data_IF_939710651876
#
_entry.id   IF_939710651876
#
_cell.length_a   1.000
_cell.length_b   1.000
_cell.length_c   1.000
_cell.angle_alpha   90.00
_cell.angle_beta   90.00
_cell.angle_gamma   90.00
#
_symmetry.space_group_name_H-M   'P 1'
#
loop_
_entity.id
_entity.type
_entity.pdbx_description
1 polymer ?
#
# COMPACT_ATOMS: atom_id res chain seq x y z
N UNK A 1 11.91 14.16 -6.14
CA UNK A 1 12.89 12.96 -6.61
C UNK A 1 12.52 11.52 -6.54
N UNK A 2 12.13 11.59 -5.69
CA UNK A 2 11.58 9.82 -4.81
C UNK A 2 10.55 9.46 -5.59
N UNK A 3 9.15 10.16 -5.67
CA UNK A 3 8.14 10.14 -6.55
C UNK A 3 8.68 10.00 -7.92
N UNK A 4 9.50 10.50 -8.66
CA UNK A 4 10.10 10.42 -9.89
C UNK A 4 10.04 9.13 -10.56
N UNK A 5 8.95 8.34 -10.56
CA UNK A 5 9.35 7.32 -11.35
C UNK A 5 8.06 6.97 -12.02
N UNK A 6 7.47 5.69 -12.48
CA UNK A 6 6.51 4.97 -12.66
C UNK A 6 6.18 3.92 -11.90
N UNK A 7 6.91 3.44 -11.24
CA UNK A 7 6.72 2.19 -9.96
C UNK A 7 6.13 2.93 -8.89
N UNK A 8 5.84 2.31 -8.07
CA UNK A 8 5.08 2.37 -6.45
C UNK A 8 4.86 1.76 -5.44
N UNK A 9 5.47 0.28 -5.65
CA UNK A 9 5.37 -0.51 -4.62
C UNK A 9 5.94 -0.47 -3.20
N UNK A 10 7.13 -0.24 -2.69
CA UNK A 10 7.85 -0.10 -1.79
C UNK A 10 8.70 1.12 -1.61
N UNK A 11 9.09 1.81 -0.63
CA UNK A 11 9.99 2.67 -0.45
C UNK A 11 10.76 2.75 1.18
N UNK A 12 11.44 3.13 1.30
CA UNK A 12 11.99 3.29 2.69
C UNK A 12 12.94 4.53 3.11
N UNK A 13 12.51 4.78 4.30
CA UNK A 13 13.02 6.24 4.49
C UNK A 13 14.07 6.19 5.97
N UNK A 14 15.14 6.39 6.20
CA UNK A 14 15.59 6.72 7.79
C UNK A 14 15.90 7.99 8.49
N UNK A 15 15.13 8.13 9.42
CA UNK A 15 15.62 9.10 10.60
C UNK A 15 14.93 9.04 11.66
N UNK A 16 15.55 9.61 12.41
CA UNK A 16 15.61 9.84 13.73
C UNK A 16 14.12 11.35 14.03
N UNK A 17 14.04 12.24 12.96
CA UNK A 17 12.73 12.86 13.69
C UNK A 17 11.73 12.63 13.00
N UNK A 18 10.39 12.66 13.92
CA UNK A 18 9.37 11.87 13.93
C UNK A 18 8.23 13.10 12.69
N UNK A 19 8.55 14.13 13.01
CA UNK A 19 7.77 15.00 11.54
C UNK A 19 8.40 14.61 10.66
N UNK A 20 9.45 14.36 10.00
CA UNK A 20 10.19 13.78 8.63
C UNK A 20 9.44 12.35 8.56
N UNK A 21 9.73 12.06 9.76
CA UNK A 21 9.24 10.20 9.36
C UNK A 21 7.63 10.63 8.53
N UNK A 22 6.74 11.29 9.03
CA UNK A 22 5.19 11.60 8.97
C UNK A 22 5.22 12.30 7.42
N UNK A 23 5.86 12.87 7.23
CA UNK A 23 5.65 14.25 6.21
C UNK A 23 6.13 12.84 4.73
N UNK A 24 7.10 12.09 5.45
CA UNK A 24 7.86 11.73 4.22
C UNK A 24 6.52 10.16 4.06
N UNK A 25 6.10 9.46 5.27
CA UNK A 25 4.99 9.18 4.76
C UNK A 25 4.41 9.01 4.02
N UNK A 26 3.10 10.64 4.27
CA UNK A 26 2.44 11.21 3.37
C UNK A 26 2.55 11.49 2.04
N UNK A 27 4.11 12.13 2.05
CA UNK A 27 4.59 12.38 0.64
C UNK A 27 4.84 11.69 -0.32
N UNK A 28 4.97 10.20 0.11
CA UNK A 28 5.61 9.00 -1.00
C UNK A 28 4.48 8.19 -1.79
N UNK A 29 4.37 8.35 -2.75
CA UNK A 29 3.64 7.53 -3.70
C UNK A 29 3.94 6.26 -3.85
N UNK A 30 4.08 5.43 -2.57
CA UNK A 30 4.20 4.06 -2.64
C UNK A 30 3.12 3.33 -1.77
N UNK A 31 3.27 2.16 -2.32
CA UNK A 31 1.84 1.45 -1.61
C UNK A 31 2.47 0.96 -0.07
N UNK A 32 3.64 0.65 -0.01
CA UNK A 32 4.42 0.23 1.00
C UNK A 32 5.55 1.63 1.53
N UNK A 33 5.43 1.75 3.11
CA UNK A 33 6.55 2.95 3.31
C UNK A 33 7.34 2.27 4.53
N UNK A 34 8.51 1.79 4.47
CA UNK A 34 9.10 1.28 5.69
C UNK A 34 10.14 2.72 6.28
N UNK A 35 9.84 2.55 7.30
CA UNK A 35 10.25 4.13 8.23
C UNK A 35 11.42 3.00 9.10
N UNK A 36 12.67 3.42 8.89
CA UNK A 36 13.68 2.47 9.63
C UNK A 36 13.55 1.34 9.63
N UNK A 37 12.85 0.59 8.59
CA UNK A 37 12.28 -0.65 8.49
C UNK A 37 12.76 -1.10 7.22
N UNK A 38 13.32 -2.09 7.07
CA UNK A 38 13.14 -3.17 5.45
C UNK A 38 12.76 -3.74 5.34
N UNK A 39 11.70 -5.09 6.02
CA UNK A 39 10.98 -5.46 6.13
C UNK A 39 9.60 -5.39 6.70
N UNK A 40 8.80 -3.94 6.35
CA UNK A 40 7.54 -3.72 6.60
C UNK A 40 6.09 -4.61 6.24
N UNK A 41 6.47 -5.60 6.30
CA UNK A 41 4.99 -6.61 5.72
C UNK A 41 4.95 -7.03 6.62
N UNK A 42 3.07 -8.10 6.91
CA UNK A 42 2.80 -8.30 7.88
C UNK A 42 1.55 -9.09 7.26
N UNK A 43 1.04 -10.52 7.56
CA UNK A 43 -0.20 -10.94 6.80
C UNK A 43 -1.19 -10.24 7.43
N UNK A 44 -1.58 -9.65 8.30
CA UNK A 44 -2.55 -8.38 8.49
C UNK A 44 -2.52 -6.93 7.92
N UNK A 45 -1.43 -6.98 7.16
CA UNK A 45 -1.17 -5.40 6.45
C UNK A 45 -1.74 -6.16 5.13
N UNK A 46 -2.23 -4.85 4.00
CA UNK A 46 -1.97 -4.88 3.14
C UNK A 46 -0.81 -5.06 2.15
N UNK A 47 -0.47 -6.02 1.29
CA UNK A 47 0.98 -5.85 0.42
C UNK A 47 0.43 -5.09 -1.16
N UNK A 48 1.07 -4.17 -1.45
CA UNK A 48 0.56 -3.93 -2.80
C UNK A 48 1.17 -3.15 -3.54
N UNK A 49 1.27 -2.01 -4.38
CA UNK A 49 1.68 -0.92 -5.09
C UNK A 49 0.41 0.27 -5.72
N UNK A 50 1.63 1.05 -5.88
CA UNK A 50 0.46 2.16 -6.91
C UNK A 50 1.03 2.09 -8.54
N UNK A 51 0.52 3.04 -9.24
CA UNK A 51 1.06 2.88 -9.98
C UNK A 51 1.48 2.25 -11.15
N UNK A 52 2.70 1.58 -11.62
CA UNK A 52 3.17 0.69 -12.83
C UNK A 52 3.37 -0.75 -11.65
N UNK A 53 3.22 -0.52 -10.72
CA UNK A 53 3.60 -1.69 -9.71
C UNK A 53 2.43 -2.57 -9.72
N UNK A 54 1.20 -2.23 -10.36
CA UNK A 54 0.06 -3.03 -10.38
C UNK A 54 -1.07 -2.57 -9.18
N UNK A 55 -1.79 -3.50 -9.56
CA UNK A 55 -3.56 -3.29 -9.34
C UNK A 55 -3.45 -4.01 -8.13
N UNK A 56 -4.05 -4.24 -6.95
CA UNK A 56 -4.59 -4.79 -5.98
C UNK A 56 -3.59 -4.74 -4.62
N UNK A 57 -3.94 -5.82 -3.80
CA UNK A 57 -3.42 -6.21 -2.77
C UNK A 57 -3.43 -7.58 -2.33
N UNK A 58 -1.90 -7.70 -1.55
CA UNK A 58 -2.17 -8.83 -0.74
C UNK A 58 -2.51 -9.16 0.49
N UNK A 59 -2.42 -10.30 1.49
CA UNK A 59 -2.40 -9.87 2.60
C UNK A 59 -3.59 -9.16 3.29
N UNK A 60 -4.22 -9.50 4.02
CA UNK A 60 -5.54 -8.54 5.09
C UNK A 60 -6.29 -8.73 4.57
N UNK A 61 -7.36 -8.22 5.02
CA UNK A 61 -8.62 -8.59 4.04
C UNK A 61 -8.68 -7.98 2.44
N UNK A 62 -7.91 -7.09 2.38
CA UNK A 62 -7.72 -6.40 1.16
C UNK A 62 -7.57 -7.42 0.37
N UNK A 63 -6.56 -8.18 0.43
CA UNK A 63 -6.02 -9.69 -0.07
C UNK A 63 -7.25 -10.63 -0.77
N UNK A 64 -8.16 -10.86 0.32
CA UNK A 64 -8.90 -11.94 -0.06
C UNK A 64 -10.18 -11.01 -1.02
N UNK A 65 -10.01 -9.58 -0.97
CA UNK A 65 -10.53 -8.52 -1.31
C UNK A 65 -10.77 -9.17 -3.34
N UNK A 66 -9.38 -9.27 -3.50
CA UNK A 66 -8.68 -9.00 -5.19
C UNK A 66 -9.87 -10.65 -5.80
N UNK A 67 -10.06 -11.94 -4.92
CA UNK A 67 -10.80 -12.76 -5.64
C UNK A 67 -11.58 -12.51 -5.41
N UNK A 68 -12.65 -11.71 -5.16
CA UNK A 68 -14.20 -11.78 -4.95
C UNK A 68 -14.73 -10.70 -5.92
N UNK A 69 -15.96 -10.71 -6.48
CA UNK A 69 -16.76 -10.07 -6.76
C UNK A 69 -17.96 -9.56 -6.47
N UNK A 70 -18.27 -7.82 -6.63
CA UNK A 70 -19.30 -7.39 -5.94
C UNK A 70 -20.63 -7.60 -6.81
N UNK A 71 -21.56 -8.17 -6.48
CA UNK A 71 -22.63 -8.31 -7.06
C UNK A 71 -24.06 -7.48 -6.21
N UNK A 72 -25.09 -6.93 -6.97
CA UNK A 72 -26.03 -6.26 -6.40
C UNK A 72 -27.28 -7.19 -7.22
N UNK A 73 -28.23 -7.60 -6.18
CA UNK A 73 -29.79 -8.24 -6.24
C UNK A 73 -30.82 -7.19 -6.06
N UNK A 74 -32.03 -7.21 -6.42
CA UNK A 74 -33.23 -6.65 -5.96
C UNK A 74 -34.33 -7.69 -6.48
N UNK A 75 -34.88 -8.32 -4.93
CA UNK A 75 -35.80 -9.44 -5.33
C UNK A 75 -37.01 -8.55 -4.74
N UNK A 76 -37.85 -8.89 -5.73
CA UNK A 76 -39.51 -8.55 -5.57
C UNK A 76 -40.49 -9.48 -5.20
N UNK A 77 -40.49 -10.50 -3.86
CA UNK A 77 -41.14 -11.61 -3.87
C UNK A 77 -42.46 -11.57 -3.20
#
# INVERSE_FOLDING_TARGET
MANDTSYGLAAYVYTRDISRAMRMFEALEFGIIGVNDINPSAASAPFGGMKDSGLGREGSREGISEYLETKLGGFAI
#
